data_IF_704741563403
#
_entry.id   IF_704741563403
#
_cell.length_a   1.000
_cell.length_b   1.000
_cell.length_c   1.000
_cell.angle_alpha   90.00
_cell.angle_beta   90.00
_cell.angle_gamma   90.00
#
_symmetry.space_group_name_H-M   'P 1'
#
loop_
_entity.id
_entity.type
_entity.pdbx_description
1 polymer ?
#
# COMPACT_ATOMS: atom_id res chain seq x y z
N UNK A 1 33.46 -25.04 24.39
CA UNK A 1 33.30 -25.87 24.25
C UNK A 1 31.48 -26.42 24.57
N UNK A 2 30.92 -26.33 23.52
CA UNK A 2 30.39 -26.77 21.96
C UNK A 2 29.03 -27.63 22.91
N UNK A 3 28.08 -26.86 23.14
CA UNK A 3 26.75 -27.69 23.72
C UNK A 3 26.23 -28.51 22.51
N UNK A 4 26.10 -29.45 21.73
CA UNK A 4 25.16 -29.62 20.65
C UNK A 4 24.34 -30.07 20.87
N UNK A 5 23.37 -29.11 19.31
CA UNK A 5 22.08 -28.82 19.35
C UNK A 5 21.50 -30.07 18.95
N UNK A 6 20.84 -30.63 19.56
CA UNK A 6 19.80 -32.39 19.85
C UNK A 6 19.18 -31.91 18.63
N UNK A 7 19.03 -32.23 17.32
CA UNK A 7 18.36 -31.99 16.21
C UNK A 7 17.59 -33.21 15.76
N UNK A 8 16.29 -33.01 15.97
CA UNK A 8 15.78 -34.39 15.93
C UNK A 8 15.43 -35.09 14.77
N UNK A 9 15.51 -36.44 14.24
CA UNK A 9 15.54 -37.11 13.25
C UNK A 9 14.46 -37.16 12.01
N UNK A 10 14.49 -36.84 10.85
CA UNK A 10 13.45 -36.11 10.28
C UNK A 10 12.19 -37.70 9.62
N UNK A 11 12.93 -39.14 10.12
CA UNK A 11 12.15 -40.05 10.10
C UNK A 11 11.07 -40.45 10.93
N UNK A 12 10.87 -39.82 11.75
CA UNK A 12 9.50 -40.09 12.79
C UNK A 12 8.37 -39.25 12.69
N UNK A 13 8.06 -39.34 11.77
CA UNK A 13 6.68 -38.54 10.69
C UNK A 13 5.45 -39.50 10.72
N UNK A 14 5.14 -40.58 11.33
CA UNK A 14 3.74 -41.46 11.04
C UNK A 14 2.95 -41.41 12.52
N UNK A 15 2.37 -40.32 13.25
CA UNK A 15 1.55 -40.83 14.09
C UNK A 15 0.16 -39.90 13.20
N UNK A 16 -1.00 -40.69 13.18
CA UNK A 16 -2.33 -39.62 12.57
C UNK A 16 -2.93 -39.43 13.89
N UNK A 17 -2.29 -38.90 14.45
CA UNK A 17 -3.20 -38.88 15.99
C UNK A 17 -3.46 -38.08 16.45
N UNK A 18 -2.14 -36.93 16.44
CA UNK A 18 -2.42 -35.67 17.36
C UNK A 18 -2.78 -34.29 16.70
N UNK A 19 -4.23 -34.41 16.60
CA UNK A 19 -4.57 -33.12 16.55
C UNK A 19 -4.13 -32.22 18.06
N UNK A 20 -3.14 -31.66 17.44
CA UNK A 20 -2.92 -30.47 18.55
C UNK A 20 -3.78 -29.84 18.59
N UNK A 21 -4.44 -29.62 20.26
CA UNK A 21 -4.94 -28.86 20.60
C UNK A 21 -4.12 -27.52 20.82
N UNK A 22 -4.09 -26.94 20.03
CA UNK A 22 -4.09 -25.95 20.65
C UNK A 22 -4.62 -24.70 21.57
N UNK A 23 -3.76 -24.81 23.08
CA UNK A 23 -4.41 -24.36 24.53
C UNK A 23 -5.19 -23.06 24.03
N UNK A 24 -6.43 -22.57 24.29
CA UNK A 24 -7.39 -21.12 24.36
C UNK A 24 -6.43 -20.22 24.58
N UNK A 25 -4.98 -20.13 25.22
CA UNK A 25 -4.44 -18.95 25.96
C UNK A 25 -3.54 -19.18 24.72
N UNK A 26 -2.88 -19.88 24.09
CA UNK A 26 -1.95 -19.47 22.80
C UNK A 26 -2.48 -19.17 22.14
N UNK A 27 -4.04 -19.47 21.50
CA UNK A 27 -4.71 -18.97 20.54
C UNK A 27 -5.05 -17.28 20.76
N UNK A 28 -5.41 -17.09 21.93
CA UNK A 28 -5.43 -15.47 22.31
C UNK A 28 -4.57 -15.10 22.30
N UNK A 29 -2.79 -15.89 22.72
CA UNK A 29 -2.22 -14.70 22.85
C UNK A 29 -1.67 -14.57 21.02
N UNK A 30 -1.64 -15.50 20.78
CA UNK A 30 -1.79 -15.35 18.80
C UNK A 30 -2.45 -14.38 18.19
N UNK A 31 -3.66 -14.53 18.96
CA UNK A 31 -4.61 -13.34 18.27
C UNK A 31 -4.29 -11.96 18.39
N UNK A 32 -3.73 -11.63 19.60
CA UNK A 32 -3.62 -10.35 20.09
C UNK A 32 -1.99 -9.78 19.68
N UNK A 33 -1.50 -10.73 19.29
CA UNK A 33 0.02 -10.02 18.72
C UNK A 33 -0.33 -9.71 17.36
N UNK A 34 -1.22 -10.87 16.40
CA UNK A 34 -1.68 -10.94 15.32
C UNK A 34 -2.29 -9.22 15.08
N UNK A 35 -2.95 -8.78 15.65
CA UNK A 35 -3.81 -7.46 15.96
C UNK A 35 -3.31 -6.84 16.13
N UNK A 36 -1.83 -6.56 16.96
CA UNK A 36 -1.22 -5.73 17.46
C UNK A 36 -0.10 -5.38 15.94
N UNK A 37 0.33 -6.56 15.05
CA UNK A 37 0.89 -6.45 13.92
C UNK A 37 0.36 -5.14 12.89
N UNK A 38 -1.34 -5.94 13.06
CA UNK A 38 -2.27 -5.03 11.77
C UNK A 38 -2.03 -3.56 12.24
N UNK A 39 -1.92 -3.53 13.70
CA UNK A 39 -2.23 -2.14 13.77
C UNK A 39 -1.06 -1.40 13.49
N UNK A 40 0.10 -1.67 14.15
CA UNK A 40 1.44 -1.22 13.97
C UNK A 40 1.44 -0.82 12.03
N UNK A 41 1.39 -2.13 11.70
CA UNK A 41 1.55 -1.68 9.67
C UNK A 41 0.74 -1.17 9.25
N UNK A 42 -0.83 -0.72 9.56
CA UNK A 42 -1.78 0.06 9.48
C UNK A 42 -0.69 1.83 9.63
N UNK A 43 -0.93 1.94 11.02
CA UNK A 43 -0.21 3.21 11.62
C UNK A 43 1.10 3.60 10.78
N UNK A 44 2.36 2.11 10.35
CA UNK A 44 3.12 2.88 9.45
C UNK A 44 2.83 3.28 8.39
N UNK A 45 1.73 2.46 7.18
CA UNK A 45 1.24 2.83 6.19
C UNK A 45 0.76 4.24 5.78
N UNK A 46 0.12 4.65 7.44
CA UNK A 46 -0.88 5.60 7.14
C UNK A 46 -0.05 6.97 7.51
N UNK A 47 1.09 6.67 8.21
CA UNK A 47 2.28 7.55 8.63
C UNK A 47 3.44 8.23 7.10
N UNK A 48 3.22 7.13 6.81
CA UNK A 48 4.15 7.27 4.90
C UNK A 48 2.97 8.01 4.38
N UNK A 49 1.96 7.88 4.30
CA UNK A 49 1.34 8.24 3.44
C UNK A 49 0.80 9.90 3.37
N UNK A 50 0.58 10.12 4.92
CA UNK A 50 1.02 11.11 5.41
C UNK A 50 2.15 12.48 5.02
N UNK A 51 3.20 11.88 4.90
CA UNK A 51 4.30 12.45 4.64
C UNK A 51 4.35 12.29 3.14
N UNK A 52 4.27 11.55 2.65
CA UNK A 52 4.33 11.45 0.83
C UNK A 52 2.88 12.64 0.40
N UNK A 53 1.52 12.55 0.87
CA UNK A 53 0.99 13.54 0.45
C UNK A 53 1.13 14.74 0.78
N UNK A 54 2.15 15.27 1.69
CA UNK A 54 3.14 16.53 2.10
C UNK A 54 3.43 17.00 0.78
N UNK A 55 4.68 15.96 0.39
CA UNK A 55 5.44 15.78 -0.56
C UNK A 55 4.42 15.56 -1.78
N UNK A 56 3.82 15.11 -2.38
CA UNK A 56 2.94 15.53 -3.70
C UNK A 56 2.05 17.08 -3.76
N UNK A 57 1.55 17.51 -2.76
CA UNK A 57 0.89 18.44 -2.85
C UNK A 57 2.15 19.75 -2.69
N UNK A 58 3.20 19.53 -2.20
CA UNK A 58 4.36 20.71 -2.34
C UNK A 58 4.60 20.29 -3.74
N UNK A 59 5.22 19.45 -4.57
CA UNK A 59 5.52 19.13 -6.00
C UNK A 59 4.53 19.55 -6.50
N UNK A 60 3.23 19.77 -6.48
CA UNK A 60 2.11 20.30 -7.08
C UNK A 60 1.83 22.05 -7.40
N UNK A 61 2.38 22.25 -6.10
CA UNK A 61 2.73 23.54 -5.79
C UNK A 61 3.82 24.31 -7.17
N UNK A 62 5.10 23.32 -6.91
CA UNK A 62 5.93 23.85 -7.63
C UNK A 62 5.92 23.65 -9.56
N UNK A 63 4.61 22.89 -9.89
CA UNK A 63 4.26 22.99 -11.07
C UNK A 63 3.54 24.01 -11.12
N UNK A 64 2.87 24.82 -10.15
CA UNK A 64 1.53 25.66 -10.54
C UNK A 64 2.62 26.84 -10.72
N UNK A 65 3.44 27.25 -9.58
CA UNK A 65 4.78 28.03 -9.49
C UNK A 65 5.31 28.34 -10.71
N UNK A 66 5.97 26.65 -11.34
CA UNK A 66 6.83 26.89 -12.72
C UNK A 66 5.95 27.32 -13.86
N UNK A 67 4.40 27.04 -14.29
CA UNK A 67 3.88 27.07 -15.21
C UNK A 67 3.72 29.05 -15.44
N UNK A 68 3.11 29.50 -14.17
CA UNK A 68 2.98 30.75 -13.75
C UNK A 68 4.13 31.63 -14.33
N UNK A 69 5.35 31.11 -14.21
CA UNK A 69 6.87 31.67 -14.60
C UNK A 69 7.47 31.58 -16.01
N UNK A 70 7.09 30.46 -16.30
CA UNK A 70 7.02 30.18 -17.79
C UNK A 70 5.94 31.03 -18.68
N UNK A 71 5.22 31.16 -18.20
CA UNK A 71 3.66 32.30 -19.00
C UNK A 71 4.61 33.28 -19.02
N UNK A 72 4.95 33.94 -17.82
CA UNK A 72 5.37 35.46 -17.76
C UNK A 72 6.64 35.67 -18.06
N UNK A 73 7.50 34.60 -18.41
CA UNK A 73 8.91 34.20 -19.34
C UNK A 73 8.71 34.62 -20.41
N UNK A 74 7.68 34.00 -21.20
CA UNK A 74 7.17 33.90 -22.63
C UNK A 74 6.68 35.26 -23.06
N UNK A 75 6.57 35.95 -22.16
CA UNK A 75 5.60 37.31 -22.41
C UNK A 75 6.60 38.13 -22.39
N UNK A 76 7.87 38.02 -21.52
CA UNK A 76 8.73 39.14 -21.54
C UNK A 76 10.01 38.65 -23.02
N UNK A 77 9.67 37.66 -23.30
CA UNK A 77 10.59 36.95 -24.64
C UNK A 77 9.96 37.70 -25.84
N UNK A 78 8.35 38.00 -25.63
CA UNK A 78 7.37 38.60 -26.55
C UNK A 78 7.86 39.78 -26.69
N UNK A 79 8.14 40.65 -25.40
CA UNK A 79 8.56 41.69 -25.71
C UNK A 79 10.18 42.13 -26.18
N UNK A 80 10.43 41.32 -26.46
CA UNK A 80 12.05 41.38 -26.93
C UNK A 80 13.07 41.93 -25.39
N UNK A 81 12.69 41.42 -24.45
CA UNK A 81 13.44 41.38 -23.53
C UNK A 81 14.02 39.55 -23.38
N UNK A 82 15.47 40.09 -23.44
CA UNK A 82 16.70 39.22 -23.32
C UNK A 82 16.23 37.69 -22.29
N UNK A 83 15.14 36.69 -22.19
CA UNK A 83 15.36 36.08 -21.33
C UNK A 83 14.82 34.53 -21.98
N UNK A 84 15.68 34.78 -23.07
CA UNK A 84 15.08 33.44 -23.94
C UNK A 84 15.78 31.95 -22.85
N UNK A 85 17.04 32.38 -22.68
CA UNK A 85 18.01 31.20 -21.72
C UNK A 85 17.13 30.47 -20.64
N UNK A 86 16.52 31.29 -19.79
CA UNK A 86 15.74 31.21 -18.36
C UNK A 86 14.59 30.47 -19.09
N UNK A 87 13.64 30.81 -20.26
CA UNK A 87 12.20 30.22 -20.88
C UNK A 87 12.75 28.93 -20.76
N UNK A 88 13.81 28.65 -21.82
CA UNK A 88 14.09 27.35 -21.42
C UNK A 88 14.63 26.16 -20.67
N UNK A 89 15.20 27.00 -19.81
CA UNK A 89 15.40 26.40 -18.67
C UNK A 89 13.67 25.88 -17.57
N UNK A 90 13.03 27.16 -17.14
CA UNK A 90 12.11 27.00 -16.39
C UNK A 90 10.81 25.92 -17.29
N UNK A 91 11.21 25.23 -18.38
CA UNK A 91 10.14 24.63 -19.70
C UNK A 91 11.27 23.08 -19.16
N UNK A 92 12.06 23.23 -18.77
CA UNK A 92 12.57 21.56 -18.66
C UNK A 92 12.36 21.49 -17.11
N UNK A 93 13.00 22.52 -16.59
CA UNK A 93 12.54 21.89 -14.61
C UNK A 93 11.24 21.69 -14.95
N UNK A 94 9.79 22.26 -15.48
CA UNK A 94 8.45 21.85 -15.48
C UNK A 94 8.48 20.70 -16.22
N UNK A 95 8.93 20.04 -16.74
CA UNK A 95 8.96 18.78 -17.21
C UNK A 95 9.27 17.68 -16.25
N UNK A 96 10.55 17.99 -15.63
CA UNK A 96 11.11 17.15 -14.46
C UNK A 96 10.17 16.82 -13.64
N UNK A 97 9.43 18.32 -13.25
CA UNK A 97 8.40 18.67 -11.58
C UNK A 97 7.65 17.97 -12.16
N UNK A 98 6.85 17.68 -13.32
CA UNK A 98 5.72 17.06 -13.99
C UNK A 98 5.53 16.01 -13.93
N UNK A 99 6.69 14.99 -14.25
CA UNK A 99 7.17 13.84 -14.08
C UNK A 99 7.55 13.16 -12.77
N UNK A 100 7.82 14.35 -12.19
CA UNK A 100 8.04 13.70 -10.18
C UNK A 100 6.37 13.76 -9.49
N UNK A 101 5.90 14.55 -10.25
CA UNK A 101 4.54 14.95 -9.80
C UNK A 101 3.56 13.60 -9.73
N UNK A 102 3.87 12.62 -11.29
CA UNK A 102 3.08 11.81 -11.88
C UNK A 102 3.34 10.82 -10.90
N UNK A 103 5.23 10.54 -10.48
CA UNK A 103 5.50 9.76 -9.57
C UNK A 103 4.92 9.25 -8.41
N UNK A 104 4.47 10.89 -7.56
CA UNK A 104 4.24 10.94 -6.47
C UNK A 104 2.76 10.78 -6.32
N UNK A 105 1.83 11.22 -7.13
CA UNK A 105 0.23 10.02 -7.39
C UNK A 105 0.17 9.05 -6.95
N UNK A 106 1.45 8.08 -7.90
CA UNK A 106 0.98 6.65 -7.81
C UNK A 106 1.41 6.04 -6.86
N UNK A 107 2.57 6.45 -5.79
CA UNK A 107 3.11 6.45 -5.00
C UNK A 107 1.96 6.68 -4.12
N UNK A 108 1.37 7.48 -3.85
CA UNK A 108 0.02 8.33 -2.64
C UNK A 108 -1.24 6.86 -2.84
N UNK A 109 -1.45 7.15 -4.34
CA UNK A 109 -2.51 5.81 -4.92
C UNK A 109 -1.87 4.54 -4.08
N UNK A 110 -0.90 4.02 -4.37
CA UNK A 110 -0.53 2.24 -3.73
C UNK A 110 -0.12 2.81 -2.29
N UNK A 111 -0.29 3.70 -1.70
CA UNK A 111 -0.04 3.54 0.04
C UNK A 111 -1.87 3.42 0.51
N UNK A 112 -2.77 4.20 -0.02
CA UNK A 112 -4.18 4.54 0.16
C UNK A 112 -4.89 2.89 -0.85
N UNK A 113 -4.41 1.80 -1.23
CA UNK A 113 -4.98 1.27 -1.58
C UNK A 113 -4.13 0.22 -0.58
N UNK A 114 -2.95 0.13 0.04
CA UNK A 114 -2.37 -0.86 1.11
C UNK A 114 -3.45 -0.32 2.51
N UNK A 115 -3.58 0.65 2.37
CA UNK A 115 -4.73 0.58 3.81
C UNK A 115 -5.98 0.44 4.01
N UNK A 116 -6.63 0.92 2.62
CA UNK A 116 -7.95 0.57 2.97
C UNK A 116 -8.03 -1.18 2.75
N UNK A 117 -7.14 -1.45 1.94
CA UNK A 117 -6.86 -3.58 2.15
C UNK A 117 -6.66 -3.61 3.60
N UNK A 118 -6.26 -3.27 4.83
CA UNK A 118 -5.66 -3.63 5.58
C UNK A 118 -6.67 -3.23 6.73
N UNK A 119 -7.07 -2.16 6.65
CA UNK A 119 -8.25 -1.56 7.60
C UNK A 119 -9.94 -2.00 7.23
N UNK A 120 -10.45 -2.04 5.98
CA UNK A 120 -11.19 -2.70 5.46
C UNK A 120 -11.47 -4.08 4.68
N UNK A 121 -10.33 -4.77 4.34
CA UNK A 121 -10.44 -5.95 4.22
C UNK A 121 -10.82 -6.02 2.82
N UNK A 122 -10.76 -4.98 1.97
CA UNK A 122 -10.47 -4.84 0.63
C UNK A 122 -9.51 -5.25 -0.36
N UNK A 123 -10.26 -5.98 -1.53
CA UNK A 123 -8.73 -6.96 -2.25
C UNK A 123 -8.01 -5.71 -2.82
N UNK A 124 -7.03 -5.83 -3.21
CA UNK A 124 -5.87 -5.00 -4.29
C UNK A 124 -6.52 -4.82 -5.72
N UNK A 125 -6.80 -6.33 -6.16
CA UNK A 125 -7.65 -6.06 -7.45
C UNK A 125 -8.51 -5.61 -7.81
N UNK A 126 -9.68 -5.20 -6.52
CA UNK A 126 -10.83 -4.56 -6.83
C UNK A 126 -10.65 -3.12 -6.72
N UNK A 127 -9.61 -2.16 -6.29
CA UNK A 127 -8.97 -1.31 -6.36
C UNK A 127 -8.18 -0.68 -7.17
N UNK A 128 -7.90 -2.01 -8.20
CA UNK A 128 -6.72 -1.96 -9.60
C UNK A 128 -7.59 -0.75 -10.60
N UNK A 129 -6.77 0.28 -10.75
CA UNK A 129 -7.14 1.22 -12.03
C UNK A 129 -7.57 2.57 -11.42
N UNK A 130 -8.30 2.52 -9.98
CA UNK A 130 -8.98 3.46 -9.60
C UNK A 130 -7.51 4.65 -9.28
N UNK A 131 -7.70 5.97 -9.54
CA UNK A 131 -7.50 6.97 -9.21
C UNK A 131 -6.88 7.42 -7.80
N UNK A 132 -6.81 8.61 -7.29
CA UNK A 132 -6.33 8.86 -5.91
C UNK A 132 -7.72 9.23 -5.66
N UNK A 133 -8.37 10.02 -6.47
CA UNK A 133 -10.17 10.82 -6.31
C UNK A 133 -10.92 9.71 -5.88
N UNK A 134 -10.76 8.61 -6.60
CA UNK A 134 -12.05 7.84 -6.39
C UNK A 134 -11.31 6.92 -5.24
N UNK A 135 -10.34 6.30 -5.00
CA UNK A 135 -9.94 6.02 -3.72
C UNK A 135 -10.07 6.72 -2.60
N UNK A 136 -10.04 8.53 -2.76
CA UNK A 136 -10.45 8.87 -1.41
C UNK A 136 -11.90 8.63 -1.12
N UNK A 137 -12.42 8.81 -2.55
CA UNK A 137 -14.21 8.60 -2.29
C UNK A 137 -14.63 7.09 -1.94
N UNK A 138 -14.14 6.24 -2.17
CA UNK A 138 -14.00 4.95 -2.20
C UNK A 138 -13.78 4.26 -0.69
N UNK A 139 -12.44 4.59 0.25
CA UNK A 139 -12.49 4.75 1.62
C UNK A 139 -13.90 5.70 2.59
N UNK A 140 -13.81 6.88 1.86
CA UNK A 140 -15.34 7.91 2.79
C UNK A 140 -16.11 6.71 3.01
N UNK A 141 -16.72 6.15 1.67
CA UNK A 141 -17.67 5.31 1.26
C UNK A 141 -18.00 3.83 2.48
N UNK A 142 -16.68 3.30 2.92
CA UNK A 142 -16.50 2.35 3.34
C UNK A 142 -16.20 2.64 4.85
N UNK A 143 -15.99 4.29 5.00
CA UNK A 143 -16.10 4.40 6.73
C UNK A 143 -17.39 4.72 6.76
N UNK A 144 -18.11 5.66 6.11
CA UNK A 144 -20.24 5.49 6.05
C UNK A 144 -20.59 3.86 6.68
N UNK A 145 -20.41 2.87 5.58
CA UNK A 145 -21.23 2.09 5.76
C UNK A 145 -20.26 0.95 6.63
N UNK A 146 -18.86 0.94 7.28
CA UNK A 146 -18.24 0.20 7.84
C UNK A 146 -18.29 0.77 9.64
N UNK A 147 -19.01 1.77 9.98
CA UNK A 147 -19.25 2.79 11.24
C UNK A 147 -18.01 2.33 12.44
N UNK A 148 -17.00 3.14 12.57
CA UNK A 148 -15.71 3.01 13.80
C UNK A 148 -15.96 1.72 14.26
N UNK A 149 -15.17 0.55 13.99
CA UNK A 149 -14.12 -0.02 14.61
C UNK A 149 -14.48 -1.27 15.00
N UNK A 150 -15.88 -1.66 14.91
CA UNK A 150 -16.30 -2.71 15.66
C UNK A 150 -17.08 -4.11 15.17
N UNK A 151 -17.77 -3.27 13.82
CA UNK A 151 -18.48 -4.17 13.07
C UNK A 151 -17.37 -4.22 11.65
N UNK A 152 -16.38 -5.45 11.28
CA UNK A 152 -15.29 -5.54 10.81
C UNK A 152 -16.12 -6.40 9.24
N UNK A 153 -16.90 -5.43 8.97
CA UNK A 153 -17.80 -6.20 7.32
C UNK A 153 -16.89 -6.77 6.63
N UNK A 154 -17.18 -8.14 6.75
CA UNK A 154 -16.00 -8.61 5.43
C UNK A 154 -17.35 -8.54 4.02
N UNK A 155 -16.55 -8.34 3.27
CA UNK A 155 -16.28 -8.14 1.54
C UNK A 155 -18.03 -8.39 1.42
N UNK A 156 -19.30 -7.82 1.90
CA UNK A 156 -20.42 -8.32 1.92
C UNK A 156 -21.43 -6.80 1.02
N UNK A 157 -20.42 -5.54 1.41
CA UNK A 157 -21.55 -4.46 1.26
C UNK A 157 -21.54 -3.85 0.29
N UNK A 158 -19.96 -3.79 -0.14
CA UNK A 158 -19.11 -3.12 -1.58
C UNK A 158 -18.89 -3.64 -2.57
N UNK A 159 -19.73 -3.99 -3.87
CA UNK A 159 -19.59 -4.41 -5.41
C UNK A 159 -19.14 -5.98 -5.01
N UNK A 160 -19.84 -6.95 -4.76
CA UNK A 160 -19.94 -8.24 -4.93
C UNK A 160 -20.47 -8.56 -5.59
N UNK A 161 -20.17 -7.98 -7.45
CA UNK A 161 -20.77 -8.31 -8.83
C UNK A 161 -19.53 -9.01 -9.41
N UNK A 162 -18.84 -10.14 -8.73
CA UNK A 162 -18.86 -11.86 -9.20
C UNK A 162 -19.41 -13.06 -8.68
N UNK A 163 -19.83 -13.91 -9.16
CA UNK A 163 -19.99 -14.95 -8.24
C UNK A 163 -19.55 -15.83 -7.70
N UNK A 164 -19.50 -16.01 -6.56
CA UNK A 164 -19.72 -18.05 -6.05
C UNK A 164 -18.80 -17.94 -5.33
N UNK A 165 -18.48 -16.99 -4.11
CA UNK A 165 -17.36 -17.41 -2.67
C UNK A 165 -18.46 -16.91 -1.62
N UNK A 166 -18.07 -17.59 -0.79
CA UNK A 166 -18.67 -17.36 0.31
C UNK A 166 -17.22 -16.59 0.79
N UNK A 167 -17.02 -15.03 0.89
CA UNK A 167 -15.90 -14.73 1.61
C UNK A 167 -15.72 -14.69 2.86
N UNK A 168 -14.90 -15.64 3.70
CA UNK A 168 -14.84 -15.50 5.27
C UNK A 168 -14.35 -14.23 5.85
N UNK A 169 -14.77 -13.96 6.38
CA UNK A 169 -14.04 -12.29 7.64
C UNK A 169 -12.53 -13.17 7.38
N UNK A 170 -11.26 -12.55 6.86
CA UNK A 170 -9.93 -12.84 6.76
C UNK A 170 -9.96 -12.62 7.58
N UNK A 171 -8.79 -13.42 8.36
CA UNK A 171 -8.12 -12.41 9.88
C UNK A 171 -6.63 -11.81 9.58
N UNK A 172 -6.52 -11.04 10.67
CA UNK A 172 -6.02 -9.75 10.67
C UNK A 172 -4.56 -10.43 9.70
N UNK A 173 -4.26 -11.31 10.14
CA UNK A 173 -2.95 -11.68 9.77
C UNK A 173 -2.88 -12.14 7.66
N UNK A 174 -3.88 -12.87 7.80
CA UNK A 174 -4.38 -13.46 6.30
C UNK A 174 -4.80 -11.99 5.17
N UNK A 175 -4.43 -10.86 6.06
CA UNK A 175 -4.58 -9.28 4.94
C UNK A 175 -3.44 -8.79 5.28
N UNK A 176 -2.84 -8.78 6.45
CA UNK A 176 -1.37 -8.59 6.05
C UNK A 176 -0.14 -9.44 5.09
N UNK A 177 -0.86 -10.60 5.25
CA UNK A 177 0.21 -11.26 4.37
C UNK A 177 -0.06 -11.37 2.53
N UNK A 178 -1.45 -10.93 2.45
CA UNK A 178 -2.29 -10.89 1.01
C UNK A 178 -1.72 -9.73 0.57
N UNK A 179 -1.63 -8.70 1.32
CA UNK A 179 -1.13 -7.39 1.11
C UNK A 179 0.30 -7.07 1.06
N UNK A 180 1.32 -7.90 1.61
CA UNK A 180 2.34 -8.12 1.56
C UNK A 180 2.71 -9.21 0.55
N UNK A 181 2.09 -10.30 0.23
CA UNK A 181 2.67 -11.26 -1.01
C UNK A 181 2.08 -10.19 -2.41
N UNK A 182 1.36 -9.62 -2.48
CA UNK A 182 1.09 -8.83 -3.53
C UNK A 182 1.37 -7.82 -3.74
N UNK A 183 2.62 -6.90 -2.79
CA UNK A 183 3.49 -6.16 -3.08
C UNK A 183 4.57 -7.06 -3.90
N UNK A 184 5.12 -7.93 -2.68
CA UNK A 184 6.41 -8.89 -3.88
C UNK A 184 5.53 -9.25 -5.17
N UNK A 185 4.46 -9.73 -5.86
CA UNK A 185 4.18 -10.11 -6.49
C UNK A 185 4.19 -8.98 -7.58
N UNK A 186 3.93 -7.85 -7.86
CA UNK A 186 3.95 -6.39 -8.59
C UNK A 186 5.43 -6.04 -8.92
N UNK A 187 6.49 -6.31 -7.33
CA UNK A 187 8.30 -5.67 -7.46
C UNK A 187 9.02 -6.95 -8.32
N UNK A 188 8.08 -8.13 -8.96
CA UNK A 188 9.39 -9.05 -9.43
C UNK A 188 10.34 -9.29 -8.87
N UNK A 189 10.28 -9.81 -7.23
CA UNK A 189 11.31 -10.43 -6.20
C UNK A 189 10.76 -11.87 -6.69
N UNK A 190 10.62 -12.87 -7.93
CA UNK A 190 10.97 -14.28 -7.83
C UNK A 190 11.73 -14.57 -6.60
N UNK A 191 10.71 -14.90 -5.46
CA UNK A 191 11.83 -15.66 -4.39
C UNK A 191 11.71 -16.88 -5.44
N UNK A 192 13.43 -17.31 -5.54
CA UNK A 192 13.74 -18.93 -6.33
C UNK A 192 13.71 -19.49 -4.69
N UNK A 193 12.52 -20.76 -5.31
CA UNK A 193 12.38 -21.56 -3.92
C UNK A 193 13.88 -22.24 -3.99
N UNK A 194 14.85 -22.08 -4.94
CA UNK A 194 16.30 -22.01 -4.70
C UNK A 194 17.43 -21.78 -3.97
N UNK A 195 17.64 -21.87 -2.25
CA UNK A 195 18.23 -21.02 -1.78
C UNK A 195 19.77 -20.73 -1.94
N UNK A 196 20.09 -20.43 -2.76
CA UNK A 196 21.48 -19.64 -3.36
C UNK A 196 21.49 -18.31 -3.31
N UNK A 197 22.08 -17.51 -2.21
CA UNK A 197 22.15 -15.71 -3.05
C UNK A 197 23.56 -15.75 -4.13
N UNK A 198 22.88 -15.10 -5.16
CA UNK A 198 23.93 -14.39 -5.89
C UNK A 198 23.56 -12.91 -5.97
#
# INVERSE_FOLDING_TARGET
MADELNVPDPAKVSDPNFSKTVLESEFLAYKTSAEQKLADLTAGHTKSLGDLTTQYETTRQSVIQLEAEKERLAEQVKLHIEQGGKLTQTEADLNVTKTNLATRETEVAGLQKKIISLEYGVSMETMEGKDLAALKSYEEALKAVGGNGTNRIGNYAIGAGNQGSPITPQKPRDRAAAVLAEADAKHGIKRSDDGHLA
#
